data_IF_285596919741
#
_entry.id   IF_285596919741
#
_cell.length_a   1.000
_cell.length_b   1.000
_cell.length_c   1.000
_cell.angle_alpha   90.00
_cell.angle_beta   90.00
_cell.angle_gamma   90.00
#
_symmetry.space_group_name_H-M   'P 1'
#
loop_
_entity.id
_entity.type
_entity.pdbx_description
1 polymer ?
#
# COMPACT_ATOMS: atom_id res chain seq x y z
N UNK A 1 43.97 10.77 -10.25
CA UNK A 1 42.88 10.67 -9.19
C UNK A 1 42.48 11.62 -9.42
N UNK A 2 41.40 11.60 -10.63
CA UNK A 2 41.11 13.11 -10.67
C UNK A 2 39.63 13.30 -11.08
N UNK A 3 38.91 11.47 -11.57
CA UNK A 3 37.99 11.64 -12.53
C UNK A 3 36.65 11.39 -11.48
N UNK A 4 36.51 11.19 -9.97
CA UNK A 4 35.61 11.41 -8.81
C UNK A 4 34.74 12.33 -9.04
N UNK A 5 35.64 13.56 -9.44
CA UNK A 5 34.36 14.83 -9.46
C UNK A 5 33.51 15.15 -10.55
N UNK A 6 33.26 14.22 -11.44
CA UNK A 6 32.54 14.64 -12.88
C UNK A 6 31.41 14.12 -12.72
N UNK A 7 30.97 13.37 -11.66
CA UNK A 7 29.48 12.78 -11.55
C UNK A 7 29.57 13.18 -10.05
N UNK A 8 29.15 14.22 -10.23
CA UNK A 8 28.26 15.23 -9.13
C UNK A 8 26.84 15.22 -9.71
N UNK A 9 26.37 13.74 -9.20
CA UNK A 9 24.76 13.50 -9.35
C UNK A 9 24.15 14.56 -9.22
N UNK A 10 23.39 15.20 -10.42
CA UNK A 10 22.30 15.99 -9.84
C UNK A 10 21.51 15.46 -8.70
N UNK A 11 21.14 15.81 -7.36
CA UNK A 11 20.47 15.53 -6.76
C UNK A 11 19.10 16.17 -7.52
N UNK A 12 17.89 15.53 -7.47
CA UNK A 12 16.73 15.58 -8.93
C UNK A 12 16.35 16.17 -7.34
N UNK A 13 15.75 17.76 -7.39
CA UNK A 13 15.27 17.98 -6.40
C UNK A 13 14.13 17.61 -6.33
N UNK A 14 13.35 17.15 -5.02
CA UNK A 14 11.94 16.35 -5.64
C UNK A 14 10.72 17.51 -6.18
N UNK A 15 10.87 18.50 -5.55
CA UNK A 15 10.29 19.60 -6.11
C UNK A 15 9.84 19.87 -7.27
N UNK A 16 11.16 19.46 -8.16
CA UNK A 16 11.24 19.46 -9.39
C UNK A 16 10.25 18.36 -9.92
N UNK A 17 10.52 17.41 -9.60
CA UNK A 17 9.89 15.89 -9.75
C UNK A 17 8.40 15.74 -9.56
N UNK A 18 7.97 16.63 -8.53
CA UNK A 18 6.63 16.99 -8.05
C UNK A 18 5.71 18.15 -9.05
N UNK A 19 6.29 19.12 -9.58
CA UNK A 19 6.02 19.84 -10.23
C UNK A 19 5.84 19.30 -11.91
N UNK A 20 6.71 18.53 -12.22
CA UNK A 20 6.39 17.71 -13.30
C UNK A 20 5.34 17.12 -13.18
N UNK A 21 5.27 16.32 -12.47
CA UNK A 21 3.80 15.43 -12.48
C UNK A 21 2.91 16.36 -12.16
N UNK A 22 2.68 17.40 -11.17
CA UNK A 22 1.31 18.53 -11.30
C UNK A 22 1.29 19.25 -13.01
N UNK A 23 2.31 19.69 -13.52
CA UNK A 23 2.51 20.20 -14.82
C UNK A 23 1.71 19.45 -15.94
N UNK A 24 2.17 17.62 -15.51
CA UNK A 24 1.09 17.21 -16.69
C UNK A 24 -0.38 17.09 -16.06
N UNK A 25 -0.38 17.04 -15.21
CA UNK A 25 -1.91 16.47 -14.81
C UNK A 25 -2.67 17.64 -15.08
N UNK A 26 -2.37 19.13 -15.19
CA UNK A 26 -3.01 20.25 -15.41
C UNK A 26 -3.15 20.41 -16.53
N UNK A 27 -2.21 20.32 -17.97
CA UNK A 27 -2.48 20.33 -19.43
C UNK A 27 -3.54 19.10 -19.74
N UNK A 28 -3.58 17.91 -18.91
CA UNK A 28 -4.19 16.86 -19.31
C UNK A 28 -5.86 17.25 -19.15
N UNK A 29 -6.06 17.98 -17.87
CA UNK A 29 -7.07 18.44 -17.54
C UNK A 29 -7.57 19.74 -18.60
N UNK A 30 -6.92 20.37 -19.28
CA UNK A 30 -7.09 21.89 -20.06
C UNK A 30 -7.21 20.82 -21.35
N UNK A 31 -6.68 20.20 -21.77
CA UNK A 31 -6.70 18.92 -22.99
C UNK A 31 -8.29 18.69 -22.78
N UNK A 32 -9.11 17.89 -21.66
CA UNK A 32 -10.35 17.42 -21.62
C UNK A 32 -10.81 18.45 -21.54
N UNK A 33 -10.97 19.37 -20.62
CA UNK A 33 -11.99 20.56 -21.03
C UNK A 33 -12.62 20.91 -21.91
N UNK A 34 -10.91 21.76 -22.84
CA UNK A 34 -11.65 21.76 -24.21
C UNK A 34 -11.71 21.06 -24.84
N UNK A 35 -11.96 19.55 -25.06
CA UNK A 35 -12.40 18.49 -25.71
C UNK A 35 -13.98 18.59 -25.17
N UNK A 36 -14.45 18.55 -24.41
CA UNK A 36 -15.80 18.58 -23.94
C UNK A 36 -16.90 20.01 -23.86
N UNK A 37 -15.67 20.78 -24.07
CA UNK A 37 -16.71 22.00 -24.25
C UNK A 37 -16.97 22.27 -25.91
N UNK A 38 -16.03 21.57 -26.76
CA UNK A 38 -16.20 21.48 -28.27
C UNK A 38 -17.10 20.53 -28.82
N UNK A 39 -17.56 19.69 -28.16
CA UNK A 39 -18.58 18.42 -28.83
C UNK A 39 -19.27 18.27 -27.83
N UNK A 40 -20.22 19.23 -27.73
CA UNK A 40 -21.08 19.19 -26.70
C UNK A 40 -22.39 17.52 -26.82
N UNK A 41 -22.10 16.89 -25.87
CA UNK A 41 -22.41 15.95 -25.53
C UNK A 41 -24.00 15.92 -24.66
N UNK A 42 -24.93 14.76 -24.73
CA UNK A 42 -25.94 14.82 -23.59
C UNK A 42 -25.30 15.21 -22.15
N UNK A 43 -26.48 15.88 -21.48
CA UNK A 43 -26.06 16.30 -19.88
C UNK A 43 -25.68 15.35 -19.14
N UNK A 44 -25.70 14.02 -19.73
CA UNK A 44 -25.32 12.94 -18.73
C UNK A 44 -24.07 12.57 -19.52
N UNK A 45 -23.60 12.50 -20.57
CA UNK A 45 -22.37 12.23 -21.36
C UNK A 45 -21.66 13.00 -20.76
N UNK A 46 -21.84 14.56 -20.62
CA UNK A 46 -20.84 15.39 -20.85
C UNK A 46 -20.17 15.40 -18.70
N UNK A 47 -21.36 14.91 -18.23
CA UNK A 47 -21.21 14.85 -16.52
C UNK A 47 -19.88 13.89 -16.22
N UNK A 48 -20.03 12.38 -17.15
CA UNK A 48 -19.25 11.69 -17.68
C UNK A 48 -17.87 11.55 -17.36
N UNK A 49 -17.95 12.39 -18.60
CA UNK A 49 -16.76 12.95 -19.56
C UNK A 49 -16.05 13.98 -18.66
N UNK A 50 -16.38 14.71 -18.48
CA UNK A 50 -15.60 15.96 -17.30
C UNK A 50 -15.29 15.01 -15.85
N UNK A 51 -16.19 14.34 -15.19
CA UNK A 51 -15.63 13.77 -13.95
C UNK A 51 -14.19 12.29 -14.30
N UNK A 52 -14.61 12.03 -15.51
CA UNK A 52 -13.28 10.94 -16.19
C UNK A 52 -11.79 11.81 -16.71
N UNK A 53 -11.95 12.87 -17.61
CA UNK A 53 -11.18 13.66 -18.08
C UNK A 53 -10.75 14.54 -16.93
N UNK A 54 -11.51 15.68 -16.45
CA UNK A 54 -11.10 16.42 -15.53
C UNK A 54 -10.71 16.10 -13.82
N UNK A 55 -11.93 14.89 -13.44
CA UNK A 55 -11.34 14.57 -12.42
C UNK A 55 -10.23 13.50 -12.49
N UNK A 56 -9.55 12.58 -13.07
CA UNK A 56 -8.16 12.09 -12.46
C UNK A 56 -7.36 13.55 -13.14
N UNK A 57 -7.59 14.39 -13.85
CA UNK A 57 -6.41 15.15 -14.61
C UNK A 57 -6.22 15.53 -12.86
N UNK A 58 -7.32 16.21 -11.94
CA UNK A 58 -7.49 16.70 -10.47
C UNK A 58 -6.57 16.27 -9.77
N UNK A 59 -6.78 14.41 -9.75
CA UNK A 59 -6.07 13.57 -8.92
C UNK A 59 -4.69 13.76 -9.41
N UNK A 60 -4.13 13.80 -10.57
CA UNK A 60 -2.71 13.85 -10.92
C UNK A 60 -1.93 15.46 -10.61
N UNK A 61 -2.99 16.24 -10.69
CA UNK A 61 -2.41 17.31 -9.81
C UNK A 61 -2.20 17.42 -8.54
N UNK A 62 -3.06 16.76 -7.91
CA UNK A 62 -3.02 16.59 -6.55
C UNK A 62 -2.21 16.16 -6.04
N UNK A 63 -1.92 14.54 -6.33
CA UNK A 63 -0.47 14.16 -6.61
C UNK A 63 0.98 14.44 -6.58
N UNK A 64 1.14 15.38 -7.74
CA UNK A 64 1.90 15.94 -7.98
C UNK A 64 2.49 16.64 -6.94
N UNK A 65 1.37 17.89 -6.75
CA UNK A 65 1.81 18.84 -5.23
C UNK A 65 2.16 18.27 -3.94
N UNK A 66 0.90 16.99 -3.69
CA UNK A 66 1.50 16.58 -2.55
C UNK A 66 2.92 15.75 -2.57
N UNK A 67 2.98 14.89 -3.94
CA UNK A 67 4.90 14.73 -4.17
C UNK A 67 5.73 15.78 -3.75
N UNK A 68 5.44 16.73 -4.14
CA UNK A 68 6.63 18.29 -3.95
C UNK A 68 6.46 18.80 -2.91
N UNK A 69 5.21 18.76 -2.01
CA UNK A 69 5.41 19.17 -0.72
C UNK A 69 5.65 17.95 0.59
N UNK A 70 5.80 16.54 -0.27
CA UNK A 70 6.31 15.62 0.80
C UNK A 70 7.84 15.67 1.46
N UNK A 71 7.75 15.31 2.17
CA UNK A 71 9.61 15.24 3.44
C UNK A 71 10.57 14.00 2.44
N UNK A 72 10.19 13.64 1.11
CA UNK A 72 10.76 12.06 0.37
C UNK A 72 12.03 13.16 0.52
N UNK A 73 13.17 11.90 0.32
CA UNK A 73 14.71 11.76 -0.06
C UNK A 73 14.63 11.95 -1.38
N UNK A 74 15.41 12.95 -2.30
CA UNK A 74 15.10 12.98 -3.75
C UNK A 74 15.32 11.99 -4.33
N UNK A 75 16.37 10.69 -3.96
CA UNK A 75 15.93 9.45 -4.53
C UNK A 75 14.49 9.00 -4.47
N UNK A 76 13.92 8.93 -3.66
CA UNK A 76 12.51 8.57 -3.78
C UNK A 76 11.34 9.35 -4.59
N UNK A 77 11.62 10.58 -4.27
CA UNK A 77 10.81 11.14 -5.17
C UNK A 77 11.10 10.53 -6.55
N UNK A 78 11.86 10.59 -6.95
CA UNK A 78 12.50 10.18 -8.64
C UNK A 78 12.24 8.70 -8.70
N UNK A 79 12.49 7.82 -7.41
CA UNK A 79 11.48 6.63 -8.01
C UNK A 79 9.74 5.96 -7.63
N UNK A 80 9.35 7.12 -7.15
CA UNK A 80 8.10 7.86 -8.01
C UNK A 80 7.36 7.88 -9.02
N UNK A 81 8.66 9.37 -9.36
CA UNK A 81 8.59 9.44 -10.61
C UNK A 81 8.41 8.44 -11.90
N UNK A 82 9.55 7.78 -11.26
CA UNK A 82 9.80 7.00 -12.62
C UNK A 82 8.55 5.56 -12.60
N UNK A 83 8.18 5.15 -11.73
CA UNK A 83 7.11 4.44 -11.35
C UNK A 83 5.90 5.02 -12.41
N UNK A 84 5.65 6.44 -11.79
CA UNK A 84 4.47 7.09 -12.57
C UNK A 84 4.58 7.34 -14.24
N UNK A 85 6.05 7.22 -14.99
CA UNK A 85 6.30 7.15 -16.08
C UNK A 85 6.14 5.92 -16.72
N UNK A 86 6.46 5.02 -16.02
CA UNK A 86 6.00 3.32 -16.31
C UNK A 86 4.93 3.19 -16.57
N UNK A 87 4.16 3.42 -15.52
CA UNK A 87 2.70 3.40 -15.19
C UNK A 87 1.54 3.98 -16.76
N UNK A 88 2.35 5.44 -17.02
CA UNK A 88 1.47 6.12 -18.15
C UNK A 88 2.02 5.14 -19.51
N UNK A 89 3.26 5.13 -19.70
CA UNK A 89 3.73 4.39 -20.82
C UNK A 89 2.96 3.34 -21.27
N UNK A 90 2.86 2.10 -20.19
CA UNK A 90 2.51 0.73 -20.26
C UNK A 90 0.82 1.01 -20.40
N UNK A 91 -0.03 1.70 -20.00
CA UNK A 91 -1.29 2.05 -19.98
C UNK A 91 -1.65 2.84 -22.03
N UNK A 92 -0.59 3.48 -21.97
CA UNK A 92 -0.62 4.24 -23.34
C UNK A 92 0.00 3.13 -24.65
N UNK A 93 0.60 2.24 -24.23
CA UNK A 93 0.88 1.09 -24.92
C UNK A 93 -0.31 0.55 -25.40
N UNK A 94 -0.74 -0.09 -23.83
CA UNK A 94 -2.21 -1.12 -24.14
C UNK A 94 -2.96 -0.17 -25.46
N UNK A 95 -3.63 0.72 -25.19
CA UNK A 95 -4.51 1.34 -25.65
C UNK A 95 -4.27 2.02 -27.01
N UNK A 96 -2.90 1.98 -27.33
CA UNK A 96 -2.25 1.84 -28.72
C UNK A 96 -2.53 0.47 -29.43
N UNK A 97 -2.16 -0.38 -28.68
CA UNK A 97 -2.58 -1.58 -29.53
C UNK A 97 -4.18 -2.16 -29.50
N UNK A 98 -5.01 -1.40 -28.59
CA UNK A 98 -6.51 -1.76 -29.16
C UNK A 98 -6.74 -1.19 -29.80
N UNK A 99 -6.59 0.31 -30.58
CA UNK A 99 -6.55 0.90 -31.46
C UNK A 99 -5.89 0.46 -32.89
N UNK A 100 -4.71 -0.07 -32.68
CA UNK A 100 -4.14 -1.16 -33.92
C UNK A 100 -5.20 -2.09 -34.29
N UNK A 101 -5.60 -2.60 -33.27
CA UNK A 101 -7.20 -3.70 -33.61
C UNK A 101 -7.55 -3.40 -34.04
N UNK A 102 -8.74 -2.22 -33.69
CA UNK A 102 -9.54 -1.71 -34.22
C UNK A 102 -9.22 -1.07 -35.39
N UNK A 103 -8.34 -0.66 -36.06
CA UNK A 103 -7.63 0.09 -37.25
C UNK A 103 -8.32 -1.49 -38.27
N UNK A 104 -7.46 -2.21 -37.91
CA UNK A 104 -7.04 -3.56 -38.91
C UNK A 104 -8.75 -4.24 -39.09
N UNK A 105 -9.48 -4.19 -37.80
CA UNK A 105 -11.31 -4.40 -38.12
C UNK A 105 -12.04 -3.85 -39.30
N UNK A 106 -11.95 -2.33 -38.81
CA UNK A 106 -12.64 -1.49 -40.25
C UNK A 106 -13.32 -0.35 -39.11
N UNK A 107 -12.44 -0.68 -38.21
CA UNK A 107 -13.84 0.20 -36.91
C UNK A 107 -13.28 1.91 -36.86
N UNK A 108 -13.87 2.54 -37.04
CA UNK A 108 -14.00 4.12 -37.21
C UNK A 108 -13.63 4.58 -35.16
N UNK A 109 -12.71 4.51 -34.78
CA UNK A 109 -12.27 5.48 -33.00
C UNK A 109 -12.20 6.87 -33.25
N UNK A 110 -13.58 7.00 -32.80
CA UNK A 110 -14.21 8.14 -32.47
C UNK A 110 -13.37 8.73 -30.59
N UNK A 111 -13.10 9.90 -30.50
CA UNK A 111 -12.15 10.63 -29.68
C UNK A 111 -11.23 10.12 -29.59
N UNK A 112 -9.92 9.85 -29.87
CA UNK A 112 -8.61 9.62 -30.05
C UNK A 112 -8.03 10.02 -29.22
N UNK A 113 -8.00 11.35 -28.94
CA UNK A 113 -6.71 12.35 -28.25
C UNK A 113 -7.51 12.29 -26.82
N UNK A 114 -8.34 12.17 -27.01
CA UNK A 114 -9.35 11.89 -25.48
C UNK A 114 -9.18 10.82 -24.85
N UNK A 115 -9.13 9.45 -25.14
CA UNK A 115 -8.74 8.17 -24.74
C UNK A 115 -7.07 8.14 -24.39
N UNK A 116 -6.71 8.85 -25.40
CA UNK A 116 -5.24 8.39 -24.83
C UNK A 116 -5.03 9.48 -23.76
N UNK A 117 -5.37 10.69 -23.54
CA UNK A 117 -5.11 11.30 -22.40
C UNK A 117 -5.20 10.93 -20.87
N UNK A 118 -6.82 10.21 -21.09
CA UNK A 118 -7.33 9.38 -20.02
C UNK A 118 -6.42 7.91 -19.60
N UNK A 119 -5.77 7.45 -20.87
CA UNK A 119 -5.07 6.71 -20.49
C UNK A 119 -4.14 6.34 -19.88
N UNK A 120 -3.46 7.87 -20.22
CA UNK A 120 -2.05 8.22 -19.81
C UNK A 120 -2.04 8.65 -18.36
N UNK A 121 -3.06 9.57 -17.95
CA UNK A 121 -3.63 9.66 -17.03
C UNK A 121 -3.20 8.80 -15.51
N UNK A 122 -5.17 7.71 -15.99
CA UNK A 122 -4.95 6.39 -15.21
C UNK A 122 -4.16 5.93 -15.40
N UNK A 123 -3.04 5.42 -16.25
CA UNK A 123 -1.65 4.46 -16.11
C UNK A 123 -0.70 5.66 -14.71
N UNK A 124 -0.48 6.86 -14.86
CA UNK A 124 0.08 7.73 -13.99
C UNK A 124 0.04 7.74 -12.96
N UNK A 125 -1.51 7.80 -12.18
CA UNK A 125 -2.05 7.67 -10.96
C UNK A 125 -1.78 6.28 -10.17
N UNK A 126 -1.83 4.99 -11.27
CA UNK A 126 -1.41 3.74 -11.09
C UNK A 126 0.04 3.80 -10.48
N UNK A 127 0.92 4.20 -11.76
CA UNK A 127 2.40 4.41 -11.01
C UNK A 127 2.68 5.10 -10.13
N UNK A 128 2.11 6.14 -9.80
CA UNK A 128 2.32 7.16 -8.34
C UNK A 128 1.94 5.96 -6.89
N UNK A 129 0.72 5.30 -7.34
CA UNK A 129 0.69 4.45 -6.23
C UNK A 129 1.45 3.27 -6.18
N UNK A 130 1.68 2.60 -6.75
CA UNK A 130 2.93 1.77 -6.98
C UNK A 130 4.19 2.01 -6.43
N UNK A 131 4.73 3.02 -6.76
CA UNK A 131 6.23 3.54 -6.64
C UNK A 131 5.71 3.88 -5.32
N UNK A 132 4.80 5.04 -4.64
CA UNK A 132 4.97 5.19 -3.03
C UNK A 132 4.89 4.09 -2.55
N UNK A 133 4.30 2.93 -2.70
CA UNK A 133 3.98 1.30 -1.92
C UNK A 133 5.30 0.80 -1.79
N UNK A 134 6.48 0.73 -3.12
CA UNK A 134 7.79 0.45 -3.23
C UNK A 134 8.80 0.73 -2.24
N UNK A 135 8.51 2.14 -2.46
CA UNK A 135 9.71 2.85 -1.78
C UNK A 135 9.34 3.10 -0.02
N UNK A 136 7.65 2.78 0.22
CA UNK A 136 7.44 2.38 1.87
C UNK A 136 7.76 0.89 1.97
N UNK A 137 7.45 0.24 1.27
CA UNK A 137 8.30 -1.09 1.46
C UNK A 137 9.94 -1.12 1.67
N UNK A 138 10.68 -0.49 0.79
CA UNK A 138 12.06 -0.42 0.69
C UNK A 138 12.69 0.46 2.23
N UNK A 139 11.99 1.67 2.76
CA UNK A 139 12.16 1.91 4.23
C UNK A 139 11.92 0.81 5.34
N UNK A 140 11.04 0.15 5.16
CA UNK A 140 10.77 -1.05 6.04
C UNK A 140 11.49 -1.96 6.06
N UNK A 141 12.12 -2.35 5.13
CA UNK A 141 13.45 -3.56 4.74
C UNK A 141 14.13 -2.79 5.71
N UNK A 142 15.09 -1.31 5.26
CA UNK A 142 15.79 -0.89 5.71
C UNK A 142 15.81 -0.41 7.49
N UNK A 143 14.51 -0.39 7.71
CA UNK A 143 14.54 -0.46 9.32
C UNK A 143 15.12 -1.92 10.00
N UNK A 144 14.25 -2.83 9.29
CA UNK A 144 14.20 -3.91 9.78
C UNK A 144 16.02 -4.51 9.89
N UNK A 145 16.39 -3.93 8.68
CA UNK A 145 18.44 -4.16 8.93
C UNK A 145 19.11 -3.62 9.66
N UNK A 146 18.70 -2.36 9.74
CA UNK A 146 19.45 -1.37 11.17
C UNK A 146 18.79 -1.66 12.49
N UNK A 147 17.82 -2.22 12.83
CA UNK A 147 17.43 -3.31 13.89
C UNK A 147 18.40 -4.44 13.80
N UNK A 148 18.38 -5.05 12.91
CA UNK A 148 19.17 -6.19 12.45
C UNK A 148 21.01 -6.04 13.26
N UNK A 149 21.23 -4.80 12.87
CA UNK A 149 22.58 -4.66 12.90
C UNK A 149 23.02 -3.91 14.04
N UNK A 150 22.08 -2.91 14.51
CA UNK A 150 22.03 -2.25 15.96
C UNK A 150 21.93 -3.31 17.34
N UNK A 151 21.12 -4.25 17.07
CA UNK A 151 20.93 -5.30 18.23
C UNK A 151 22.05 -6.46 18.17
N UNK A 152 23.00 -6.06 17.20
CA UNK A 152 24.63 -6.75 16.84
C UNK A 152 25.28 -5.78 17.67
N UNK A 153 25.48 -5.80 18.68
CA UNK A 153 26.57 -6.02 19.85
C UNK A 153 27.31 -4.53 20.05
N UNK A 154 27.32 -3.66 20.22
CA UNK A 154 28.06 -2.54 20.84
C UNK A 154 29.18 -3.00 21.98
N UNK A 155 30.12 -3.25 21.50
CA UNK A 155 31.51 -3.40 22.14
C UNK A 155 31.41 -3.13 23.13
N UNK A 156 30.91 -1.87 23.76
CA UNK A 156 31.76 -1.00 24.81
C UNK A 156 31.39 -1.64 26.20
N UNK A 157 31.30 -2.59 26.72
CA UNK A 157 31.32 -3.26 27.62
C UNK A 157 32.16 -4.47 28.16
N UNK A 158 33.04 -4.69 26.99
CA UNK A 158 33.95 -5.77 26.97
C UNK A 158 35.11 -5.24 27.85
N UNK A 159 35.56 -5.34 28.82
CA UNK A 159 36.89 -4.91 29.29
C UNK A 159 37.29 -5.39 30.78
N UNK A 160 35.54 -5.62 31.57
CA UNK A 160 35.59 -6.50 32.83
C UNK A 160 34.38 -6.85 32.77
N UNK A 161 34.61 -8.23 32.73
CA UNK A 161 35.01 -9.69 33.30
C UNK A 161 35.12 -10.68 32.45
N UNK A 162 35.99 -10.68 32.34
CA UNK A 162 36.82 -12.30 31.60
C UNK A 162 35.88 -13.64 32.99
N UNK A 163 35.37 -14.48 32.23
CA UNK A 163 34.96 -15.58 32.76
C UNK A 163 33.53 -15.75 33.01
N UNK A 164 32.67 -16.05 32.44
CA UNK A 164 31.40 -17.10 32.72
C UNK A 164 30.45 -17.31 31.30
N UNK A 165 30.10 -18.22 31.36
CA UNK A 165 29.70 -18.75 29.85
C UNK A 165 28.93 -18.16 28.93
N UNK A 166 29.77 -18.13 27.79
CA UNK A 166 29.04 -17.55 26.27
C UNK A 166 28.16 -18.42 26.00
N UNK A 167 27.19 -18.17 25.96
CA UNK A 167 25.48 -18.86 26.03
C UNK A 167 25.96 -18.55 24.65
N UNK A 168 25.78 -19.41 23.22
CA UNK A 168 25.55 -18.90 21.47
C UNK A 168 23.97 -18.67 21.42
N UNK A 169 24.22 -17.65 21.51
CA UNK A 169 22.74 -16.88 21.47
C UNK A 169 22.55 -16.89 19.48
N UNK A 170 22.45 -18.45 19.09
CA UNK A 170 21.66 -19.04 17.88
C UNK A 170 20.72 -17.14 17.49
N UNK A 171 21.39 -16.55 16.18
CA UNK A 171 20.51 -15.85 15.75
C UNK A 171 18.98 -16.71 15.09
N UNK A 172 17.81 -15.85 15.47
CA UNK A 172 16.64 -17.05 15.06
C UNK A 172 16.88 -17.06 13.51
N UNK A 173 17.07 -18.38 13.43
CA UNK A 173 17.48 -18.55 11.26
C UNK A 173 15.67 -17.82 10.87
N UNK A 174 16.50 -17.64 9.66
CA UNK A 174 15.18 -17.16 8.74
C UNK A 174 13.84 -18.29 8.43
N UNK A 175 14.09 -19.26 9.13
CA UNK A 175 13.27 -20.41 9.16
C UNK A 175 12.60 -20.10 10.82
N UNK A 176 13.13 -19.53 11.20
CA UNK A 176 11.78 -19.43 12.18
C UNK A 176 11.22 -18.17 12.14
N UNK A 177 11.28 -16.82 11.52
CA UNK A 177 10.58 -16.13 10.97
C UNK A 177 9.57 -16.00 10.00
N UNK A 178 10.10 -17.59 9.29
CA UNK A 178 9.03 -17.68 8.50
C UNK A 178 8.14 -18.71 9.23
N UNK A 179 8.43 -19.44 10.00
CA UNK A 179 7.91 -20.26 11.08
C UNK A 179 6.44 -19.55 12.07
N UNK A 180 7.08 -18.47 12.42
CA UNK A 180 6.40 -17.10 13.29
C UNK A 180 4.94 -16.79 12.06
N UNK A 181 5.85 -16.48 11.30
CA UNK A 181 4.43 -15.83 10.10
C UNK A 181 3.82 -17.02 9.57
N UNK A 182 4.28 -18.15 9.46
CA UNK A 182 3.00 -18.73 9.26
C UNK A 182 2.08 -19.88 10.53
N UNK A 183 2.44 -19.02 11.15
CA UNK A 183 1.65 -18.80 12.89
C UNK A 183 0.53 -18.22 12.92
N UNK A 184 1.46 -17.37 12.71
CA UNK A 184 0.44 -16.25 13.29
C UNK A 184 -0.77 -15.80 11.70
N UNK A 185 -0.80 -16.52 10.47
CA UNK A 185 -1.89 -16.33 9.29
C UNK A 185 -2.78 -17.53 9.74
N UNK A 186 -2.54 -18.57 9.95
CA UNK A 186 -3.00 -19.72 11.01
C UNK A 186 -3.98 -19.62 11.72
N UNK A 187 -3.19 -19.21 12.64
CA UNK A 187 -4.15 -18.12 13.78
C UNK A 187 -5.20 -17.60 13.53
N UNK A 188 -4.66 -16.41 12.89
CA UNK A 188 -5.60 -15.00 12.27
C UNK A 188 -7.00 -15.69 11.34
N UNK A 189 -6.77 -16.96 10.47
CA UNK A 189 -7.49 -17.75 10.15
C UNK A 189 -8.36 -18.29 11.01
N UNK A 190 -8.40 -18.70 11.86
CA UNK A 190 -8.72 -19.79 12.99
C UNK A 190 -9.83 -18.99 13.69
N UNK A 191 -9.51 -17.77 14.26
CA UNK A 191 -10.43 -16.55 14.82
C UNK A 191 -11.77 -16.25 13.83
N UNK A 192 -11.07 -16.09 12.47
CA UNK A 192 -12.24 -15.61 11.38
C UNK A 192 -13.19 -16.53 11.47
N UNK A 193 -12.35 -18.27 10.94
CA UNK A 193 -13.33 -19.45 11.25
C UNK A 193 -13.99 -19.39 12.01
N UNK A 194 -13.82 -18.95 13.69
CA UNK A 194 -15.25 -19.04 14.62
C UNK A 194 -16.03 -18.17 14.42
N UNK A 195 -15.52 -16.75 14.15
CA UNK A 195 -15.79 -15.58 14.50
C UNK A 195 -17.16 -15.81 13.16
N UNK A 196 -16.91 -16.46 12.40
CA UNK A 196 -17.80 -16.25 11.18
C UNK A 196 -18.89 -17.61 11.65
N UNK A 197 -18.46 -18.94 12.08
CA UNK A 197 -19.41 -19.54 13.04
C UNK A 197 -20.38 -18.98 13.95
N UNK A 198 -20.29 -18.25 14.47
CA UNK A 198 -21.01 -17.59 15.40
C UNK A 198 -22.06 -16.40 14.89
N UNK A 199 -22.06 -16.67 13.54
CA UNK A 199 -23.19 -15.81 13.28
C UNK A 199 -23.98 -14.61 13.57
N UNK A 200 -23.13 -13.61 13.74
CA UNK A 200 -22.94 -12.50 13.83
C UNK A 200 -23.16 -12.09 15.70
N UNK A 201 -23.01 -13.10 16.56
CA UNK A 201 -23.87 -12.90 17.87
C UNK A 201 -22.00 -12.40 18.32
N UNK A 202 -22.11 -12.02 19.13
CA UNK A 202 -20.69 -11.17 20.31
C UNK A 202 -20.21 -12.51 20.70
N UNK A 203 -18.96 -12.40 20.73
CA UNK A 203 -18.10 -13.45 21.06
C UNK A 203 -17.46 -13.06 21.94
N UNK A 204 -17.19 -13.63 23.05
CA UNK A 204 -16.08 -12.98 24.46
C UNK A 204 -14.66 -13.85 23.65
N UNK A 205 -13.31 -12.96 24.64
CA UNK A 205 -12.15 -13.07 24.38
C UNK A 205 -11.75 -14.84 24.83
N UNK A 206 -12.46 -14.99 25.70
CA UNK A 206 -12.45 -15.89 26.31
C UNK A 206 -12.66 -17.38 25.91
N UNK A 207 -13.95 -17.07 25.67
CA UNK A 207 -14.43 -18.14 24.30
C UNK A 207 -13.40 -18.83 23.13
N UNK A 208 -12.54 -17.56 22.80
CA UNK A 208 -12.46 -17.34 21.47
C UNK A 208 -10.59 -18.26 21.53
N UNK A 209 -10.12 -18.08 23.16
CA UNK A 209 -8.71 -18.56 23.57
C UNK A 209 -9.21 -20.15 23.73
N UNK A 210 -10.32 -20.29 24.08
CA UNK A 210 -10.71 -21.76 24.35
C UNK A 210 -11.04 -22.68 23.14
N UNK A 211 -11.58 -22.01 22.04
CA UNK A 211 -11.68 -22.63 21.05
C UNK A 211 -10.35 -22.31 20.19
N UNK A 212 -9.69 -21.73 20.01
CA UNK A 212 -8.00 -21.43 19.50
C UNK A 212 -7.32 -22.62 20.34
N UNK A 213 -6.98 -22.78 21.81
CA UNK A 213 -6.63 -24.05 22.58
C UNK A 213 -7.09 -25.34 21.92
N UNK A 214 -8.31 -25.43 21.64
CA UNK A 214 -9.01 -26.66 21.18
C UNK A 214 -8.51 -27.10 19.88
N UNK A 215 -8.27 -26.35 18.95
CA UNK A 215 -7.52 -26.25 17.57
C UNK A 215 -6.24 -26.42 17.35
N UNK A 216 -5.31 -25.90 18.77
CA UNK A 216 -3.79 -25.82 18.54
C UNK A 216 -3.35 -27.23 18.78
N UNK A 217 -2.24 -27.49 17.82
CA UNK A 217 -1.23 -28.85 18.15
C UNK A 217 -0.35 -28.67 19.57
N UNK A 218 0.52 -27.52 19.70
CA UNK A 218 1.03 -27.03 20.57
C UNK A 218 0.19 -27.02 22.11
N UNK A 219 0.90 -27.50 23.38
CA UNK A 219 0.16 -27.18 24.33
C UNK A 219 0.75 -25.74 24.83
N UNK A 220 -0.22 -24.60 24.63
CA UNK A 220 -0.09 -23.64 25.02
C UNK A 220 -0.63 -23.00 26.08
N UNK A 221 -0.02 -21.79 27.20
CA UNK A 221 -0.68 -21.59 28.43
C UNK A 221 -1.76 -20.41 27.74
N UNK A 222 -3.08 -20.74 28.80
CA UNK A 222 -4.18 -20.38 28.23
C UNK A 222 -4.37 -18.71 28.41
N UNK A 223 -3.46 -18.25 29.27
CA UNK A 223 -3.46 -16.80 29.64
C UNK A 223 -2.41 -15.91 28.87
N UNK A 224 -1.28 -16.81 28.47
CA UNK A 224 -0.20 -16.01 27.12
C UNK A 224 -1.31 -15.75 25.81
N UNK A 225 -1.89 -17.09 25.72
CA UNK A 225 -3.14 -16.63 24.54
C UNK A 225 -4.16 -15.56 24.29
N UNK A 226 -4.41 -15.94 25.94
CA UNK A 226 -5.64 -14.82 26.19
C UNK A 226 -4.86 -12.98 25.59
N UNK A 227 -3.76 -12.94 26.69
CA UNK A 227 -2.63 -12.00 26.32
C UNK A 227 -2.62 -11.91 24.87
N UNK A 228 -1.74 -12.45 24.39
CA UNK A 228 -1.59 -12.13 22.92
C UNK A 228 -2.90 -11.65 21.84
N UNK A 229 -4.06 -12.68 22.87
CA UNK A 229 -5.26 -12.27 21.15
C UNK A 229 -5.63 -10.27 21.95
N UNK A 230 -5.24 -10.57 23.43
CA UNK A 230 -5.91 -9.07 23.31
C UNK A 230 -5.07 -7.93 23.08
N UNK A 231 -3.66 -8.23 23.14
CA UNK A 231 -3.14 -7.13 22.68
C UNK A 231 -2.23 -6.82 21.30
N UNK A 232 -2.49 -7.93 20.68
CA UNK A 232 -1.91 -8.01 19.02
C UNK A 232 -2.72 -7.96 18.36
N UNK A 233 -3.10 -9.42 18.59
CA UNK A 233 -3.97 -10.32 16.88
C UNK A 233 -5.52 -9.30 16.68
N UNK A 234 -6.37 -9.41 17.83
CA UNK A 234 -7.85 -8.72 17.59
C UNK A 234 -7.72 -7.25 17.07
N UNK A 235 -7.04 -5.99 18.07
CA UNK A 235 -6.84 -5.48 17.91
C UNK A 235 -5.99 -4.87 15.90
N UNK A 236 -5.22 -5.40 15.75
CA UNK A 236 -4.55 -5.70 14.37
C UNK A 236 -6.08 -6.20 13.42
N UNK A 237 -6.41 -6.97 13.53
CA UNK A 237 -7.96 -7.74 12.96
C UNK A 237 -8.77 -6.30 12.71
N UNK A 238 -9.32 -6.02 14.06
CA UNK A 238 -10.36 -4.36 14.00
C UNK A 238 -9.50 -3.12 13.11
N UNK A 239 -8.10 -2.59 12.84
CA UNK A 239 -7.73 -1.92 12.11
C UNK A 239 -7.57 -1.77 10.83
N UNK A 240 -7.67 -3.37 10.49
CA UNK A 240 -8.74 -3.96 9.19
C UNK A 240 -9.42 -3.93 8.68
N UNK A 241 -10.78 -3.40 9.65
CA UNK A 241 -12.05 -3.41 9.52
C UNK A 241 -12.01 -4.53 9.30
N UNK A 242 -11.94 -5.65 9.68
CA UNK A 242 -12.36 -7.46 9.65
C UNK A 242 -13.33 -7.88 10.99
N UNK A 243 -13.05 -7.19 11.98
CA UNK A 243 -13.64 -7.34 13.05
C UNK A 243 -13.87 -6.32 13.51
N UNK A 244 -15.35 -6.11 14.46
CA UNK A 244 -15.59 -4.98 15.72
C UNK A 244 -14.24 -5.40 16.77
N UNK A 245 -13.81 -5.17 17.77
CA UNK A 245 -13.16 -5.50 18.86
C UNK A 245 -13.49 -4.21 20.34
N UNK A 246 -14.08 -4.64 21.15
CA UNK A 246 -14.47 -3.45 22.40
C UNK A 246 -13.42 -4.16 23.25
N UNK A 247 -12.05 -3.57 23.93
CA UNK A 247 -11.47 -3.96 24.74
C UNK A 247 -11.63 -3.97 26.33
N UNK A 248 -12.49 -2.91 26.01
CA UNK A 248 -13.22 -2.69 27.58
C UNK A 248 -14.10 -4.11 27.98
N UNK A 249 -14.92 -4.33 27.35
CA UNK A 249 -16.24 -5.67 27.49
C UNK A 249 -15.35 -6.85 27.15
N UNK A 250 -14.18 -6.99 25.91
CA UNK A 250 -13.69 -8.06 25.71
C UNK A 250 -14.46 -8.73 24.63
N UNK A 251 -15.69 -8.14 23.38
CA UNK A 251 -16.19 -8.52 23.04
C UNK A 251 -15.92 -8.64 21.72
N UNK A 252 -16.09 -9.82 20.73
CA UNK A 252 -15.63 -9.78 19.56
C UNK A 252 -17.03 -9.62 18.55
N UNK A 253 -17.27 -8.66 17.49
CA UNK A 253 -18.24 -8.96 17.13
C UNK A 253 -17.89 -8.90 15.68
N UNK A 254 -18.96 -9.87 14.50
CA UNK A 254 -18.60 -9.84 13.60
C UNK A 254 -18.43 -8.59 12.34
N UNK A 255 -18.47 -8.10 11.15
CA UNK A 255 -18.12 -6.97 10.35
C UNK A 255 -19.57 -7.61 9.19
N UNK A 256 -20.72 -7.47 9.77
CA UNK A 256 -21.35 -7.99 8.49
C UNK A 256 -21.69 -6.69 6.96
N UNK A 257 -21.01 -6.89 5.98
CA UNK A 257 -20.84 -5.62 5.42
C UNK A 257 -22.00 -5.04 4.56
N UNK A 258 -23.71 -5.60 5.10
CA UNK A 258 -25.00 -4.85 4.85
C UNK A 258 -25.05 -4.28 5.41
N UNK A 259 -24.39 -3.38 6.55
CA UNK A 259 -24.51 -2.48 7.11
C UNK A 259 -23.87 -1.68 6.43
N UNK A 260 -23.10 -1.76 5.17
CA UNK A 260 -22.69 -0.09 4.92
C UNK A 260 -23.43 0.40 3.70
N UNK A 261 -24.50 -0.13 3.75
CA UNK A 261 -25.53 0.55 2.50
C UNK A 261 -26.62 1.96 3.22
N UNK A 262 -26.52 1.57 4.34
CA UNK A 262 -27.30 2.22 5.20
C UNK A 262 -26.04 3.62 6.06
N UNK A 263 -24.99 3.53 6.49
CA UNK A 263 -24.30 4.25 6.68
C UNK A 263 -23.38 5.64 6.20
N UNK A 264 -24.79 6.70 5.68
CA UNK A 264 -23.61 7.76 5.17
C UNK A 264 -23.39 8.45 6.10
N UNK A 265 -21.87 8.60 5.97
CA UNK A 265 -20.98 9.18 6.30
C UNK A 265 -20.53 10.44 5.50
#
# INVERSE_FOLDING_TARGET
MEQSSLLERHEINPEGAGLVVATVGATLAIVSAVYTFRDPASSSEMAVELLMGIGVSAILVFLGYKLATSSFAGKEAWEVTRWWLVGSFTFLSLTLLIFLHEIIVGNTIVNFPFILASAAAGGGVFGIVAGRYEVSRLRQENQLLEESRGGAFTPESATETASTEQTDFERPTQSAYEKAREQTVRRQRTILEYVEQSDGESVSTEELTDYILARSEYPTDRQATTLQLHHHDLPELADMDVIQYDAASKQITTYHPQNWQNGKR
#
